data_IF_246936118936
#
_entry.id   IF_246936118936
#
_cell.length_a   1.000
_cell.length_b   1.000
_cell.length_c   1.000
_cell.angle_alpha   90.00
_cell.angle_beta   90.00
_cell.angle_gamma   90.00
#
_symmetry.space_group_name_H-M   'P 1'
#
loop_
_entity.id
_entity.type
_entity.pdbx_description
1 polymer ?
#
# COMPACT_ATOMS: atom_id res chain seq x y z
N UNK A 1 5.81 19.42 6.82
CA UNK A 1 5.62 19.67 8.09
C UNK A 1 6.42 19.09 8.87
N UNK A 2 7.53 19.28 9.62
CA UNK A 2 8.08 18.37 10.52
C UNK A 2 8.27 17.45 10.55
N UNK A 3 7.11 16.75 10.86
CA UNK A 3 6.58 15.16 11.18
C UNK A 3 7.12 14.50 9.70
N UNK A 4 6.88 15.19 8.64
CA UNK A 4 6.83 14.33 7.33
C UNK A 4 8.19 14.79 7.26
N UNK A 5 9.21 15.54 7.09
CA UNK A 5 10.44 15.66 7.43
C UNK A 5 11.56 14.08 8.65
N UNK A 6 10.81 14.37 9.39
CA UNK A 6 11.42 13.19 10.28
C UNK A 6 10.61 11.83 9.55
N UNK A 7 9.62 11.40 8.92
CA UNK A 7 9.33 10.61 8.58
C UNK A 7 10.10 10.38 7.17
N UNK A 8 10.66 10.85 6.02
CA UNK A 8 11.38 11.07 5.20
C UNK A 8 12.78 10.58 5.46
N UNK A 9 13.23 11.47 6.76
CA UNK A 9 14.84 10.94 7.35
C UNK A 9 14.81 9.35 7.43
N UNK A 10 13.38 8.73 8.31
CA UNK A 10 13.28 7.51 8.60
C UNK A 10 13.44 6.34 7.16
N UNK A 11 12.87 7.05 6.21
CA UNK A 11 12.49 6.44 4.91
C UNK A 11 13.73 5.78 4.43
N UNK A 12 14.93 7.03 4.38
CA UNK A 12 16.30 7.29 3.74
C UNK A 12 16.85 6.44 4.30
N UNK A 13 16.70 6.39 6.17
CA UNK A 13 17.99 5.77 7.01
C UNK A 13 17.64 4.07 6.86
N UNK A 14 15.82 3.50 6.90
CA UNK A 14 15.93 2.14 6.56
C UNK A 14 16.68 1.92 5.43
N UNK A 15 16.94 2.59 4.40
CA UNK A 15 17.55 1.79 2.86
C UNK A 15 18.84 1.39 3.44
N UNK A 16 19.84 2.07 4.58
CA UNK A 16 20.93 1.89 5.56
C UNK A 16 20.91 1.10 6.55
N UNK A 17 21.61 0.29 6.20
CA UNK A 17 21.73 -0.51 7.64
C UNK A 17 22.50 -0.16 8.36
N UNK A 18 23.79 0.83 8.77
CA UNK A 18 23.81 1.83 9.86
C UNK A 18 22.96 2.65 10.21
N UNK A 19 22.12 3.04 9.51
CA UNK A 19 21.14 4.34 10.22
C UNK A 19 20.01 3.54 10.74
N UNK A 20 19.51 2.28 10.12
CA UNK A 20 18.81 1.27 11.25
C UNK A 20 19.14 0.92 13.25
N UNK A 21 20.47 1.04 12.73
CA UNK A 21 21.14 0.74 14.48
C UNK A 21 21.28 1.93 15.37
N UNK A 22 21.39 3.10 14.21
CA UNK A 22 21.22 4.48 15.45
C UNK A 22 19.32 4.58 16.08
N UNK A 23 18.46 4.30 14.59
CA UNK A 23 17.05 4.43 15.17
C UNK A 23 16.40 3.40 15.74
N UNK A 24 17.44 2.29 15.83
CA UNK A 24 16.68 1.00 16.90
C UNK A 24 15.93 1.71 17.79
N UNK A 25 16.75 2.24 18.86
CA UNK A 25 16.08 2.51 20.04
C UNK A 25 15.07 3.57 20.36
N UNK A 26 14.06 4.13 19.39
CA UNK A 26 13.48 5.03 19.05
C UNK A 26 12.64 4.68 17.79
N UNK A 27 12.36 2.90 17.36
CA UNK A 27 12.03 2.82 16.60
C UNK A 27 10.17 2.33 17.07
N UNK A 28 10.09 2.18 18.30
CA UNK A 28 9.04 1.44 18.23
C UNK A 28 7.78 2.94 18.91
N UNK A 29 8.68 4.27 19.57
CA UNK A 29 7.60 5.51 18.96
C UNK A 29 7.84 6.32 18.19
N UNK A 30 8.92 5.75 17.21
CA UNK A 30 8.45 6.23 15.69
C UNK A 30 7.35 5.74 14.91
N UNK A 31 6.91 3.92 14.61
CA UNK A 31 6.24 3.64 15.00
C UNK A 31 4.49 3.91 15.14
N UNK A 32 4.88 4.22 16.41
CA UNK A 32 3.41 4.68 17.44
C UNK A 32 3.41 6.36 16.62
N UNK A 33 4.02 7.19 16.55
CA UNK A 33 3.62 8.10 15.55
C UNK A 33 3.28 7.66 14.51
N UNK A 34 3.21 7.16 13.30
CA UNK A 34 3.12 6.60 12.35
C UNK A 34 1.81 6.60 12.40
N UNK A 35 1.16 5.64 12.77
CA UNK A 35 0.10 5.09 12.52
C UNK A 35 -0.92 6.23 14.16
N UNK A 36 -0.44 7.25 14.25
CA UNK A 36 -1.45 8.10 15.14
C UNK A 36 -1.65 9.34 14.02
N UNK A 37 -0.51 9.38 12.92
CA UNK A 37 -0.93 10.21 11.86
C UNK A 37 -1.64 9.61 10.83
N UNK A 38 -1.87 8.57 10.61
CA UNK A 38 -2.79 7.78 9.55
C UNK A 38 -4.25 8.37 10.23
N UNK A 39 -4.36 8.65 11.43
CA UNK A 39 -5.65 9.63 11.87
C UNK A 39 -6.38 10.82 11.54
N UNK A 40 -5.07 11.54 10.59
CA UNK A 40 -5.15 12.80 9.91
C UNK A 40 -6.00 13.45 8.54
N UNK A 41 -6.51 13.99 8.77
CA UNK A 41 -7.39 14.45 7.02
C UNK A 41 -6.48 15.44 6.36
N UNK A 42 -5.35 15.53 6.15
CA UNK A 42 -4.32 16.29 5.42
C UNK A 42 -3.48 14.88 4.40
N UNK A 43 -3.70 15.23 3.65
CA UNK A 43 -3.30 14.30 2.55
C UNK A 43 -1.38 14.51 2.58
N UNK A 44 -0.72 15.42 2.97
CA UNK A 44 0.43 15.38 2.56
C UNK A 44 1.34 15.04 4.00
N UNK A 45 0.17 14.56 5.12
CA UNK A 45 1.01 13.76 6.40
C UNK A 45 0.95 11.83 6.16
N UNK A 46 -0.55 11.66 5.63
CA UNK A 46 -0.98 10.39 5.85
C UNK A 46 -0.72 9.42 4.99
N UNK A 47 -0.20 10.02 3.49
CA UNK A 47 0.89 9.43 3.00
C UNK A 47 1.93 8.96 3.02
N UNK A 48 2.82 10.20 3.30
CA UNK A 48 4.11 9.47 4.12
C UNK A 48 3.85 8.75 5.51
N UNK A 49 2.66 8.54 6.21
CA UNK A 49 2.91 7.87 7.27
C UNK A 49 2.19 6.71 7.02
N UNK A 50 1.29 6.25 5.82
CA UNK A 50 1.25 4.97 5.21
C UNK A 50 2.43 3.99 4.83
N UNK A 51 3.44 5.42 4.07
CA UNK A 51 4.42 4.82 3.36
C UNK A 51 5.23 3.89 4.11
N UNK A 52 5.62 5.03 5.73
CA UNK A 52 6.17 4.77 6.73
C UNK A 52 6.50 3.32 7.37
N UNK A 53 4.82 3.08 7.50
CA UNK A 53 3.97 2.28 8.03
C UNK A 53 4.37 1.09 7.07
N UNK A 54 4.48 0.85 5.90
CA UNK A 54 4.48 -0.03 4.76
C UNK A 54 5.83 -0.57 5.22
N UNK A 55 7.10 0.12 5.18
CA UNK A 55 8.65 0.05 5.55
C UNK A 55 8.90 -0.25 6.72
N UNK A 56 8.48 -0.11 7.97
CA UNK A 56 7.76 -0.74 9.16
C UNK A 56 7.83 -2.13 9.19
N UNK A 57 6.74 -2.41 8.48
CA UNK A 57 5.88 -3.87 8.96
C UNK A 57 6.97 -4.92 8.03
N UNK A 58 7.51 -4.21 6.76
CA UNK A 58 9.02 -4.98 6.09
C UNK A 58 10.10 -5.25 7.05
N UNK A 59 10.15 -4.29 7.78
CA UNK A 59 11.59 -4.30 8.71
C UNK A 59 11.25 -5.43 10.12
N UNK A 60 9.98 -4.95 10.88
CA UNK A 60 9.85 -6.08 12.05
C UNK A 60 8.13 -6.75 12.10
N UNK A 61 7.96 -7.09 10.47
CA UNK A 61 6.58 -7.83 10.37
C UNK A 61 5.22 -8.12 11.13
N UNK A 62 4.99 -8.73 11.21
CA UNK A 62 3.53 -8.81 11.58
C UNK A 62 3.01 -8.21 12.65
N UNK A 63 3.37 -8.04 13.92
CA UNK A 63 3.18 -7.28 14.66
C UNK A 63 3.10 -5.90 14.65
N UNK A 64 3.65 -5.12 13.84
CA UNK A 64 3.67 -3.96 13.12
C UNK A 64 1.89 -3.56 12.56
N UNK A 65 1.88 -4.48 10.98
CA UNK A 65 1.17 -4.17 10.63
C UNK A 65 -0.28 -4.90 11.26
N UNK A 66 -0.28 -5.50 12.38
CA UNK A 66 -1.55 -5.59 13.21
C UNK A 66 -2.30 -4.62 14.02
N UNK A 67 -0.87 -4.01 13.92
CA UNK A 67 -1.29 -2.81 15.39
C UNK A 67 -2.04 -1.43 14.22
N UNK A 68 -0.95 -1.51 13.05
CA UNK A 68 -1.67 -0.21 12.26
C UNK A 68 -2.93 -0.89 11.42
N UNK A 69 -3.30 -1.74 11.03
CA UNK A 69 -4.60 -2.63 10.06
C UNK A 69 -5.70 -1.42 10.49
N UNK A 70 -5.98 -1.59 11.83
CA UNK A 70 -7.83 -1.09 11.83
C UNK A 70 -7.43 0.56 11.74
N UNK A 71 -6.48 1.56 11.61
CA UNK A 71 -6.13 2.79 11.12
C UNK A 71 -5.79 2.99 9.90
N UNK A 72 -5.60 2.25 8.95
CA UNK A 72 -5.27 2.02 7.69
C UNK A 72 -6.48 1.48 6.97
N UNK A 73 -7.08 0.77 7.95
CA UNK A 73 -8.64 0.59 6.98
C UNK A 73 -9.43 1.62 6.98
N UNK A 74 -9.33 2.26 8.31
CA UNK A 74 -10.11 3.49 8.79
C UNK A 74 -9.75 4.59 7.41
N UNK A 75 -8.24 5.05 7.14
CA UNK A 75 -8.08 5.79 6.23
C UNK A 75 -8.24 5.39 4.99
N UNK A 76 -8.43 4.27 4.69
CA UNK A 76 -9.03 3.91 3.36
C UNK A 76 -10.22 4.27 2.59
N UNK A 77 -11.35 4.38 3.74
CA UNK A 77 -12.62 4.44 4.10
C UNK A 77 -12.85 6.03 4.06
N UNK A 78 -11.62 6.61 3.89
CA UNK A 78 -12.27 8.48 3.77
C UNK A 78 -12.85 8.58 2.62
N UNK A 79 -13.65 9.63 2.51
CA UNK A 79 -14.42 9.96 1.43
C UNK A 79 -13.43 10.59 -0.09
N UNK A 80 -12.01 11.02 0.73
CA UNK A 80 -11.40 11.66 -0.35
C UNK A 80 -10.51 10.48 -1.05
N UNK A 81 -10.46 9.70 -0.19
CA UNK A 81 -9.64 8.34 -0.73
C UNK A 81 -10.60 7.54 -1.67
N UNK A 82 -11.96 7.57 -1.42
CA UNK A 82 -12.93 6.89 -2.25
C UNK A 82 -13.20 7.58 -3.74
N UNK A 83 -12.96 8.92 -3.68
CA UNK A 83 -13.43 10.11 -4.60
C UNK A 83 -12.28 10.57 -5.33
N UNK A 84 -11.04 9.74 -5.13
CA UNK A 84 -9.92 10.67 -5.32
C UNK A 84 -9.25 11.25 -6.43
N UNK A 85 -9.77 12.91 -6.90
CA UNK A 85 -9.56 13.50 -7.95
C UNK A 85 -8.47 14.52 -8.09
N UNK A 86 -8.34 14.86 -6.26
CA UNK A 86 -6.92 15.47 -6.15
C UNK A 86 -5.52 14.87 -6.10
N UNK A 87 -4.33 15.08 -6.82
CA UNK A 87 -3.32 14.65 -6.69
C UNK A 87 -2.54 13.99 -5.57
N UNK A 88 -2.42 15.09 -4.72
CA UNK A 88 -2.20 14.40 -3.20
C UNK A 88 -3.11 13.58 -2.59
N UNK A 89 -4.12 13.41 -2.81
CA UNK A 89 -4.76 12.39 -2.16
C UNK A 89 -4.40 10.64 -2.84
N UNK A 90 -4.12 11.06 -4.38
CA UNK A 90 -4.01 10.39 -5.23
C UNK A 90 -2.80 9.12 -4.58
N UNK A 91 -1.81 10.05 -4.51
CA UNK A 91 -0.76 9.67 -4.08
C UNK A 91 -0.88 9.09 -2.56
N UNK A 92 -1.33 9.97 -1.47
CA UNK A 92 -2.02 9.18 0.03
C UNK A 92 -2.57 8.09 0.06
N UNK A 93 -3.38 7.58 -1.13
CA UNK A 93 -4.54 6.50 -1.47
C UNK A 93 -3.22 5.44 -1.58
N UNK A 94 -2.79 5.81 -3.00
CA UNK A 94 -1.43 4.60 -3.52
C UNK A 94 -0.64 4.26 -2.35
N UNK A 95 0.03 5.23 -1.18
CA UNK A 95 0.96 4.77 -0.29
C UNK A 95 -0.25 3.76 0.70
N UNK A 96 -1.03 4.13 1.07
CA UNK A 96 -2.09 3.35 2.03
C UNK A 96 -2.70 1.95 1.63
N UNK A 97 -2.36 1.96 0.03
CA UNK A 97 -2.98 0.44 -0.65
C UNK A 97 -1.74 -0.14 -0.22
N UNK A 98 -0.38 0.50 -0.84
CA UNK A 98 0.97 0.10 -0.59
C UNK A 98 0.78 -1.14 0.54
N UNK A 99 1.08 0.58 1.50
CA UNK A 99 1.20 -0.64 2.83
C UNK A 99 0.32 -1.34 3.50
N UNK A 100 -0.73 -1.57 3.52
CA UNK A 100 -1.76 -2.75 3.43
C UNK A 100 -1.42 -4.16 2.56
N UNK A 101 -0.97 -4.22 1.30
CA UNK A 101 -0.44 -4.65 0.47
C UNK A 101 0.69 -5.30 0.59
N UNK A 102 1.70 -4.72 1.95
CA UNK A 102 2.65 -5.39 2.27
C UNK A 102 2.54 -5.60 3.19
N UNK A 103 1.50 -5.44 3.90
CA UNK A 103 1.02 -5.90 5.27
C UNK A 103 0.79 -7.44 4.72
N UNK A 104 -0.15 -8.07 3.44
CA UNK A 104 -0.58 -9.08 3.42
C UNK A 104 0.87 -10.50 3.22
N UNK A 105 1.75 -9.28 2.92
CA UNK A 105 2.89 -10.36 3.09
C UNK A 105 3.39 -11.30 3.92
N UNK A 106 3.26 -10.79 4.95
CA UNK A 106 3.42 -10.73 6.41
C UNK A 106 2.14 -11.42 7.55
N UNK A 107 1.16 -11.13 6.96
CA UNK A 107 -0.35 -11.69 7.82
C UNK A 107 -1.18 -11.99 6.77
N UNK A 108 -0.99 -13.18 5.69
CA UNK A 108 -2.27 -12.95 4.37
C UNK A 108 -3.19 -13.41 5.38
N UNK A 109 -3.42 -13.95 6.71
CA UNK A 109 -4.95 -14.40 7.60
C UNK A 109 -5.97 -13.03 7.79
N UNK A 110 -5.23 -11.80 7.31
CA UNK A 110 -5.99 -10.24 7.34
C UNK A 110 -6.70 -10.02 6.08
N UNK A 111 -6.39 -10.96 5.09
CA UNK A 111 -6.91 -10.51 3.65
C UNK A 111 -8.24 -10.74 3.62
N UNK A 112 -8.89 -11.01 4.32
CA UNK A 112 -10.55 -11.35 4.10
C UNK A 112 -11.28 -9.90 4.16
N UNK A 113 -10.33 -9.18 5.56
CA UNK A 113 -10.59 -7.62 5.77
C UNK A 113 -10.87 -6.65 5.59
N UNK A 114 -9.39 -6.97 4.23
CA UNK A 114 -9.08 -5.57 4.16
C UNK A 114 -8.59 -5.44 2.38
N UNK A 115 -8.15 -6.46 2.02
CA UNK A 115 -8.43 -6.64 0.21
C UNK A 115 -9.98 -6.15 -0.03
N UNK A 116 -11.29 -6.08 0.15
CA UNK A 116 -12.42 -5.67 -0.24
C UNK A 116 -12.31 -4.33 -0.47
N UNK A 117 -11.33 -3.82 0.89
CA UNK A 117 -11.28 -1.86 0.77
C UNK A 117 -10.45 -1.69 -0.69
N UNK A 118 -9.13 -2.34 -0.30
CA UNK A 118 -8.11 -1.98 -1.40
C UNK A 118 -8.58 -2.50 -2.68
N UNK A 119 -9.86 -3.41 -3.01
CA UNK A 119 -10.23 -3.53 -4.21
C UNK A 119 -11.15 -2.53 -4.87
N UNK A 120 -12.24 -2.22 -3.69
CA UNK A 120 -12.81 -0.90 -3.65
C UNK A 120 -12.41 0.29 -4.72
N UNK A 121 -10.82 0.69 -4.23
CA UNK A 121 -10.22 2.02 -4.68
C UNK A 121 -9.64 2.05 -6.28
N UNK A 122 -9.63 0.56 -6.45
CA UNK A 122 -8.98 0.25 -7.99
C UNK A 122 -9.99 0.74 -9.34
N UNK A 123 -9.11 1.30 -10.14
CA UNK A 123 -7.63 1.74 -10.08
C UNK A 123 -7.30 2.79 -9.38
N UNK A 124 -6.34 2.80 -8.72
CA UNK A 124 -5.59 4.01 -8.28
C UNK A 124 -4.28 4.31 -9.21
N UNK A 125 -4.39 5.97 -8.81
CA UNK A 125 -3.45 6.54 -9.35
C UNK A 125 -2.32 7.47 -8.72
N UNK A 126 -1.55 8.38 -9.17
CA UNK A 126 -0.97 9.17 -8.45
C UNK A 126 1.11 8.42 -9.05
N UNK A 127 1.71 8.51 -8.27
CA UNK A 127 3.12 8.52 -8.51
C UNK A 127 3.03 6.80 -9.20
N UNK A 128 3.87 6.80 -10.12
CA UNK A 128 3.26 5.52 -11.51
C UNK A 128 4.42 4.32 -10.87
N UNK A 129 5.63 4.76 -9.98
CA UNK A 129 6.16 3.51 -9.79
C UNK A 129 5.91 2.57 -8.97
N UNK A 130 5.02 3.74 -7.78
CA UNK A 130 4.20 2.66 -6.51
C UNK A 130 2.92 2.39 -7.00
N UNK A 131 2.66 2.76 -8.16
CA UNK A 131 0.94 2.16 -8.97
C UNK A 131 1.25 1.01 -9.08
N UNK A 132 2.80 0.53 -9.98
CA UNK A 132 3.04 -0.70 -10.24
C UNK A 132 3.39 -1.17 -9.49
N UNK A 133 3.88 -1.02 -8.54
CA UNK A 133 4.08 -2.09 -7.46
C UNK A 133 2.80 -2.60 -6.36
N UNK A 134 1.97 -1.79 -6.35
CA UNK A 134 0.59 -2.05 -5.86
C UNK A 134 -0.36 -3.21 -7.00
N UNK A 135 0.46 -2.39 -8.60
CA UNK A 135 -0.88 -3.52 -9.17
C UNK A 135 0.24 -5.46 -9.42
N UNK A 136 1.46 -5.15 -9.61
CA UNK A 136 2.57 -5.97 -9.12
C UNK A 136 2.11 -7.44 -8.14
N UNK A 137 1.71 -6.62 -6.82
CA UNK A 137 1.31 -7.62 -5.53
C UNK A 137 -0.24 -8.15 -5.85
N UNK A 138 -1.20 -7.29 -6.14
CA UNK A 138 -2.24 -7.45 -6.59
C UNK A 138 -2.49 -8.78 -7.80
N UNK A 139 -1.34 -8.87 -8.74
CA UNK A 139 -1.59 -10.04 -9.74
C UNK A 139 -0.41 -10.75 -9.06
N UNK A 140 0.04 -10.55 -7.88
CA UNK A 140 1.00 -11.77 -7.03
C UNK A 140 -0.12 -12.43 -6.27
N UNK A 141 -0.87 -11.50 -5.78
CA UNK A 141 -1.99 -12.36 -5.20
C UNK A 141 -2.93 -12.88 -5.97
N UNK A 142 -2.79 -12.95 -6.85
CA UNK A 142 -4.24 -13.23 -8.12
C UNK A 142 -3.72 -14.80 -8.15
N UNK A 143 -2.36 -14.67 -8.57
CA UNK A 143 -1.58 -15.75 -8.94
C UNK A 143 -1.54 -16.76 -7.84
N UNK A 144 -1.29 -16.69 -6.18
CA UNK A 144 -1.19 -17.21 -5.57
C UNK A 144 -2.39 -17.67 -5.08
N UNK A 145 -3.31 -17.55 -5.93
CA UNK A 145 -5.20 -18.06 -5.71
C UNK A 145 -5.87 -17.80 -4.57
N UNK A 146 -5.50 -16.09 -4.09
CA UNK A 146 -5.88 -15.83 -2.97
C UNK A 146 -7.65 -15.52 -3.72
N UNK A 147 -8.29 -16.35 -2.53
CA UNK A 147 -10.27 -16.43 -3.00
C UNK A 147 -10.56 -14.81 -3.02
N UNK A 148 -9.94 -13.64 -2.38
CA UNK A 148 -10.65 -12.71 -2.69
C UNK A 148 -10.99 -11.91 -3.71
N UNK A 149 -8.98 -12.29 -4.30
CA UNK A 149 -8.95 -11.61 -5.49
C UNK A 149 -9.92 -12.67 -7.08
N UNK A 150 -9.70 -13.83 -6.37
CA UNK A 150 -10.34 -14.54 -7.44
C UNK A 150 -12.12 -14.65 -8.13
N UNK A 151 -12.84 -13.90 -6.51
CA UNK A 151 -14.22 -13.36 -6.35
C UNK A 151 -14.74 -12.20 -6.88
N UNK A 152 -13.27 -11.57 -7.39
CA UNK A 152 -13.46 -9.94 -7.44
C UNK A 152 -14.14 -9.48 -8.80
N UNK A 153 -15.08 -9.05 -8.98
CA UNK A 153 -16.17 -9.15 -10.14
C UNK A 153 -15.64 -8.31 -11.43
N UNK A 154 -14.55 -7.27 -11.30
CA UNK A 154 -13.73 -5.80 -11.85
C UNK A 154 -12.59 -6.19 -12.28
N UNK A 155 -12.13 -7.83 -11.77
CA UNK A 155 -10.60 -7.99 -12.33
C UNK A 155 -10.35 -8.18 -13.69
N UNK A 156 -11.36 -8.92 -14.18
CA UNK A 156 -10.82 -8.93 -15.86
C UNK A 156 -10.95 -7.20 -16.46
N UNK A 157 -11.75 -6.63 -16.27
CA UNK A 157 -11.54 -5.22 -16.53
C UNK A 157 -10.73 -4.42 -16.03
N UNK A 158 -10.02 -4.64 -14.94
CA UNK A 158 -8.94 -3.81 -14.01
C UNK A 158 -8.06 -4.55 -14.65
N UNK A 159 -7.51 -5.83 -15.65
CA UNK A 159 -6.64 -6.10 -16.07
C UNK A 159 -6.34 -5.56 -17.29
N UNK A 160 -7.72 -5.33 -18.24
CA UNK A 160 -7.70 -5.25 -19.62
C UNK A 160 -6.69 -3.91 -19.32
N UNK A 161 -7.74 -2.72 -18.50
CA UNK A 161 -6.86 -1.57 -18.08
C UNK A 161 -5.76 -1.06 -17.84
N UNK A 162 -4.95 -2.24 -17.47
CA UNK A 162 -3.58 -2.12 -16.66
C UNK A 162 -2.85 -2.32 -18.17
N UNK A 163 -3.10 -3.48 -19.18
CA UNK A 163 -2.81 -3.72 -20.01
C UNK A 163 -2.20 -2.20 -21.45
N UNK A 164 -3.38 -1.73 -21.13
CA UNK A 164 -3.18 -0.51 -22.13
C UNK A 164 -2.64 0.72 -21.48
N UNK A 165 -2.56 0.47 -20.01
CA UNK A 165 -1.62 1.81 -19.08
C UNK A 165 -0.27 1.68 -19.35
N UNK A 166 0.52 3.05 -19.18
CA UNK A 166 1.89 3.53 -19.47
C UNK A 166 2.25 2.91 -18.29
N UNK A 167 1.83 1.85 -17.37
CA UNK A 167 2.96 1.76 -16.32
C UNK A 167 3.81 0.72 -16.85
N UNK A 168 5.13 0.91 -16.43
CA UNK A 168 6.23 0.00 -16.59
C UNK A 168 6.06 -1.67 -15.93
N UNK A 169 4.88 -2.27 -15.96
CA UNK A 169 5.04 -3.25 -15.48
C UNK A 169 6.26 -4.35 -15.95
N UNK A 170 6.56 -5.14 -15.13
CA UNK A 170 6.96 -6.59 -15.72
C UNK A 170 6.52 -7.46 -16.63
N UNK A 171 7.17 -7.74 -17.68
CA UNK A 171 6.69 -8.69 -18.46
C UNK A 171 6.07 -10.09 -18.09
N UNK A 172 7.02 -10.60 -17.10
CA UNK A 172 5.91 -11.54 -16.23
C UNK A 172 4.58 -11.25 -15.70
N UNK A 173 4.31 -9.95 -15.28
CA UNK A 173 3.17 -9.07 -14.87
C UNK A 173 1.90 -9.30 -16.19
N UNK A 174 2.43 -8.40 -17.13
CA UNK A 174 1.35 -8.76 -18.49
C UNK A 174 1.18 -9.30 -18.87
N UNK A 175 1.89 -10.64 -18.87
CA UNK A 175 1.93 -12.53 -19.35
C UNK A 175 0.84 -12.37 -18.36
N UNK A 176 0.53 -12.71 -17.06
CA UNK A 176 -0.68 -12.96 -15.91
C UNK A 176 -1.75 -11.82 -16.23
N UNK A 177 -1.63 -10.75 -16.26
CA UNK A 177 -2.75 -9.93 -16.74
C UNK A 177 -3.34 -10.23 -18.05
N UNK A 178 -3.02 -10.85 -19.19
CA UNK A 178 -3.23 -11.27 -20.57
C UNK A 178 -4.25 -12.83 -20.15
N UNK A 179 -3.38 -13.53 -19.22
CA UNK A 179 -4.59 -14.68 -18.66
C UNK A 179 -5.64 -14.66 -18.07
N UNK A 180 -5.52 -13.53 -17.17
CA UNK A 180 -6.74 -12.86 -16.45
C UNK A 180 -7.76 -12.77 -17.32
N UNK A 181 -7.78 -11.73 -18.63
CA UNK A 181 -8.22 -11.06 -19.88
C UNK A 181 -9.08 -12.15 -20.34
N UNK A 182 -8.17 -13.58 -20.74
CA UNK A 182 -8.35 -14.45 -21.63
C UNK A 182 -9.28 -15.49 -21.17
N UNK A 183 -8.90 -16.22 -19.92
CA UNK A 183 -9.62 -17.48 -18.96
C UNK A 183 -10.82 -16.98 -18.17
#
# INVERSE_FOLDING_TARGET
>A
SIAVQLMNAFMNAAHKKQALELFSPYFQDYIKALVHFLGTDDPEVIGPAAAGVGIAVRIQGAAVFEAAAPKLCKALQKPECQNCQEEDWQEATCDLVLAVLQGLDVAPQVAPQVLPLVLGLLPIGGDLDKCQEVYERLVGLHSAGNPVILQWPHLKQLASVLLDTPLMLTEGTKEKLRAIVHG
#
